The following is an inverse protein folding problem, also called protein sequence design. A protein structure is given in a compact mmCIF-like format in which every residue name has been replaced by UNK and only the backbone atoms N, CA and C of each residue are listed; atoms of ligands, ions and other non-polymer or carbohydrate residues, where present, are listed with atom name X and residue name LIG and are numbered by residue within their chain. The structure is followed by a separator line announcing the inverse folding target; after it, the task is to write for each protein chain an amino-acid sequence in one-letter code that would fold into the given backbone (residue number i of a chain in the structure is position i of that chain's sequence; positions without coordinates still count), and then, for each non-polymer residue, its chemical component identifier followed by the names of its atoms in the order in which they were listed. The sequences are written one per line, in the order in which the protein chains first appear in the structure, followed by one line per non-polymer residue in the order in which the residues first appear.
data_IF_215223959771
#
_entry.id   IF_215223959771
#
_cell.length_a   1.000
_cell.length_b   1.000
_cell.length_c   1.000
_cell.angle_alpha   90.00
_cell.angle_beta   90.00
_cell.angle_gamma   90.00
#
_symmetry.space_group_name_H-M   'P 1'
#
loop_
_entity.id
_entity.type
_entity.pdbx_description
1 polymer ?
#
# COMPACT_ATOMS: atom_id res chain seq x y z
N UNK A 1 -17.50 -87.46 -26.13
CA UNK A 1 -16.20 -87.22 -27.08
C UNK A 1 -16.64 -86.05 -28.28
N UNK A 2 -16.32 -85.37 -27.94
CA UNK A 2 -15.82 -83.65 -29.19
C UNK A 2 -14.91 -82.88 -27.87
N UNK A 3 -13.78 -82.95 -27.97
CA UNK A 3 -13.36 -81.72 -27.24
C UNK A 3 -13.44 -80.05 -28.29
N UNK A 4 -12.96 -79.02 -27.19
CA UNK A 4 -12.21 -77.81 -27.71
C UNK A 4 -13.19 -76.58 -26.42
N UNK A 5 -12.41 -75.69 -25.94
CA UNK A 5 -11.33 -75.45 -26.01
C UNK A 5 -11.10 -73.73 -25.09
N UNK A 6 -10.51 -74.14 -23.65
CA UNK A 6 -10.89 -72.64 -22.59
C UNK A 6 -9.88 -71.19 -23.63
N UNK A 7 -10.83 -70.30 -23.50
CA UNK A 7 -10.30 -68.90 -23.42
C UNK A 7 -10.00 -68.16 -22.52
N UNK A 8 -9.15 -68.10 -21.78
CA UNK A 8 -9.03 -67.06 -20.20
C UNK A 8 -8.74 -65.30 -21.67
N UNK A 9 -9.96 -64.66 -21.19
CA UNK A 9 -9.42 -63.26 -21.73
C UNK A 9 -8.82 -62.25 -20.75
N UNK A 10 -7.47 -61.80 -20.89
CA UNK A 10 -6.85 -61.10 -19.82
C UNK A 10 -7.18 -59.77 -20.28
N UNK A 11 -8.07 -59.24 -19.31
CA UNK A 11 -8.23 -58.16 -19.97
C UNK A 11 -6.93 -56.75 -18.90
N UNK A 12 -6.20 -56.50 -20.12
CA UNK A 12 -4.93 -55.45 -20.18
C UNK A 12 -5.39 -54.10 -20.83
N UNK A 13 -5.93 -52.93 -20.22
CA UNK A 13 -6.21 -51.58 -20.23
C UNK A 13 -5.52 -50.38 -19.69
N UNK A 14 -4.21 -50.08 -19.56
CA UNK A 14 -3.47 -48.99 -19.92
C UNK A 14 -4.48 -47.78 -18.99
N UNK A 15 -3.62 -47.37 -17.89
CA UNK A 15 -4.02 -46.20 -17.12
C UNK A 15 -3.64 -45.45 -17.48
N UNK A 16 -3.72 -44.34 -18.65
CA UNK A 16 -3.39 -42.78 -19.30
C UNK A 16 -2.80 -42.04 -18.34
N UNK A 17 -1.93 -41.95 -17.63
CA UNK A 17 -1.47 -40.69 -16.92
C UNK A 17 -1.51 -39.78 -17.73
N UNK A 18 -2.30 -38.86 -17.54
CA UNK A 18 -2.18 -37.64 -18.41
C UNK A 18 -1.57 -37.03 -17.57
N UNK A 19 0.39 -36.65 -17.72
CA UNK A 19 0.88 -35.65 -17.54
C UNK A 19 0.64 -34.26 -18.05
N UNK A 20 -0.29 -34.07 -17.14
CA UNK A 20 -0.19 -32.18 -17.00
C UNK A 20 1.21 -32.09 -16.97
N UNK A 21 1.43 -30.79 -18.24
CA UNK A 21 2.46 -30.33 -18.15
C UNK A 21 2.13 -29.24 -17.69
N UNK A 22 2.54 -29.27 -15.92
CA UNK A 22 2.82 -28.02 -15.17
C UNK A 22 3.63 -27.07 -15.92
N UNK A 23 3.29 -26.23 -17.06
CA UNK A 23 3.93 -24.72 -17.26
C UNK A 23 4.37 -24.63 -15.81
N UNK A 24 5.38 -24.25 -15.84
CA UNK A 24 5.81 -23.45 -14.43
C UNK A 24 5.38 -22.43 -14.15
N UNK A 25 4.41 -21.91 -13.64
CA UNK A 25 3.64 -20.86 -13.73
C UNK A 25 4.52 -20.14 -12.48
N UNK A 26 5.28 -19.37 -12.53
CA UNK A 26 6.24 -18.76 -11.61
C UNK A 26 5.03 -18.32 -10.34
N UNK A 27 5.19 -18.64 -9.58
CA UNK A 27 4.56 -18.76 -8.85
C UNK A 27 4.25 -17.51 -7.91
N UNK A 28 3.48 -17.46 -7.03
CA UNK A 28 3.39 -15.91 -6.22
C UNK A 28 4.32 -16.08 -5.22
N UNK A 29 5.17 -14.63 -4.70
CA UNK A 29 5.79 -15.01 -3.41
C UNK A 29 4.77 -15.25 -2.45
N UNK A 30 5.63 -15.91 -1.19
CA UNK A 30 5.22 -17.19 -0.21
C UNK A 30 4.12 -16.56 0.95
N UNK A 31 3.97 -15.17 0.54
CA UNK A 31 3.41 -14.59 1.30
C UNK A 31 2.08 -13.43 0.87
N UNK A 32 2.34 -13.02 -0.02
CA UNK A 32 1.62 -12.13 -1.11
C UNK A 32 0.17 -13.11 -1.14
N UNK A 33 -0.92 -12.01 -1.25
CA UNK A 33 -2.21 -12.32 -1.65
C UNK A 33 -2.57 -11.06 -1.96
N UNK A 34 -4.03 -11.42 -2.50
CA UNK A 34 -4.84 -10.46 -3.51
C UNK A 34 -5.60 -9.34 -2.30
N UNK A 35 -5.76 -8.09 -2.84
CA UNK A 35 -6.83 -7.85 -1.72
C UNK A 35 -8.23 -8.60 -1.70
N UNK A 36 -8.67 -7.94 -0.55
CA UNK A 36 -10.52 -8.87 -0.78
C UNK A 36 -11.49 -8.04 -1.53
N UNK A 37 -10.86 -6.91 -1.69
CA UNK A 37 -11.94 -5.92 -2.89
C UNK A 37 -11.70 -6.12 -3.98
N UNK A 38 -10.42 -6.44 -4.34
CA UNK A 38 -10.27 -6.31 -5.98
C UNK A 38 -9.30 -7.17 -6.05
N UNK A 39 -9.41 -8.16 -7.11
CA UNK A 39 -9.09 -9.62 -7.81
C UNK A 39 -7.67 -9.19 -8.90
N UNK A 40 -7.00 -9.54 -9.35
CA UNK A 40 -5.89 -9.53 -9.85
C UNK A 40 -6.59 -10.05 -11.53
N UNK A 41 -5.70 -9.38 -12.24
CA UNK A 41 -6.13 -9.86 -13.69
C UNK A 41 -5.71 -10.91 -13.80
N UNK A 42 -6.33 -12.27 -15.06
CA UNK A 42 -6.44 -13.43 -14.75
C UNK A 42 -4.92 -13.92 -15.24
N UNK A 43 -4.19 -14.99 -14.51
CA UNK A 43 -3.08 -15.19 -14.78
C UNK A 43 -1.40 -14.84 -14.26
N UNK A 44 -1.75 -13.50 -13.73
CA UNK A 44 -0.72 -12.34 -12.98
C UNK A 44 -0.66 -12.95 -12.12
N UNK A 45 0.94 -12.71 -11.43
CA UNK A 45 1.55 -13.43 -10.22
C UNK A 45 1.83 -12.44 -9.71
N UNK A 46 2.06 -12.35 -7.91
CA UNK A 46 2.25 -11.43 -7.01
C UNK A 46 3.50 -11.65 -6.98
N UNK A 47 4.79 -10.22 -7.05
CA UNK A 47 5.96 -10.56 -6.98
C UNK A 47 6.54 -9.19 -5.81
N UNK A 48 5.36 -8.25 -5.80
CA UNK A 48 5.59 -7.85 -4.49
C UNK A 48 4.56 -7.65 -3.62
N UNK A 49 4.18 -7.81 -2.41
CA UNK A 49 3.39 -7.47 -1.33
C UNK A 49 3.79 -6.85 -0.02
N UNK A 50 3.40 -5.54 -0.12
CA UNK A 50 3.82 -4.88 1.61
C UNK A 50 2.11 -4.60 2.09
N UNK A 51 2.29 -4.83 3.35
CA UNK A 51 1.07 -3.93 4.02
C UNK A 51 1.71 -3.14 5.26
N UNK A 52 1.16 -2.12 5.46
CA UNK A 52 1.28 -1.23 6.71
C UNK A 52 0.05 -0.93 7.37
N UNK A 53 -0.36 -1.21 8.59
CA UNK A 53 -1.22 -1.60 9.44
C UNK A 53 -1.57 0.24 9.47
N UNK A 54 -0.75 1.12 9.42
CA UNK A 54 -1.15 2.62 9.59
C UNK A 54 -0.11 3.17 9.36
N UNK A 55 -0.06 4.15 7.81
CA UNK A 55 1.00 4.77 7.46
C UNK A 55 0.42 6.18 6.40
N UNK A 56 1.13 6.99 5.99
CA UNK A 56 0.57 7.75 5.07
C UNK A 56 0.96 7.57 3.56
N UNK A 57 -0.30 7.99 2.53
CA UNK A 57 0.27 8.07 1.30
C UNK A 57 -0.52 8.93 0.31
N UNK A 58 0.30 9.94 -0.58
CA UNK A 58 -0.09 11.24 -1.47
C UNK A 58 -0.50 10.39 -2.93
N UNK A 59 -2.21 10.03 -2.89
CA UNK A 59 -3.06 10.38 -4.29
C UNK A 59 -2.58 11.18 -4.80
N UNK A 60 -1.93 10.75 -6.02
CA UNK A 60 -1.76 11.39 -7.52
C UNK A 60 -3.67 11.48 -8.06
N UNK A 61 -3.73 13.25 -8.15
CA UNK A 61 -4.91 13.65 -8.51
C UNK A 61 -4.15 14.76 -10.16
N UNK A 62 -3.23 14.46 -10.53
CA UNK A 62 -2.69 15.21 -11.67
C UNK A 62 -1.43 15.04 -12.05
N UNK A 63 -0.95 16.16 -12.78
CA UNK A 63 0.60 15.71 -13.94
C UNK A 63 1.23 16.13 -12.71
N UNK A 64 2.47 16.35 -13.24
CA UNK A 64 3.96 17.19 -12.65
C UNK A 64 3.38 17.97 -13.35
N UNK A 65 4.04 19.05 -11.70
CA UNK A 65 4.16 20.58 -12.68
C UNK A 65 5.58 21.11 -13.26
N UNK A 66 6.27 22.17 -13.42
CA UNK A 66 7.78 22.25 -13.83
C UNK A 66 8.94 21.89 -12.87
N UNK A 67 8.47 21.59 -11.42
CA UNK A 67 9.23 21.47 -10.25
C UNK A 67 9.09 19.77 -9.60
N UNK A 68 8.73 19.28 -10.51
CA UNK A 68 8.31 17.56 -10.46
C UNK A 68 7.38 17.24 -9.71
N UNK A 69 6.78 18.16 -9.00
CA UNK A 69 5.36 17.98 -7.77
C UNK A 69 4.15 17.65 -8.40
N UNK A 70 3.17 17.12 -8.20
CA UNK A 70 1.68 16.97 -8.45
C UNK A 70 1.10 18.16 -8.51
N UNK A 71 0.65 18.38 -9.89
CA UNK A 71 -0.24 19.72 -9.68
C UNK A 71 -1.30 19.54 -8.62
N UNK A 72 -2.02 18.40 -8.22
CA UNK A 72 -2.75 18.09 -8.14
C UNK A 72 -3.08 16.37 -6.75
N UNK A 73 -3.05 16.56 -5.80
CA UNK A 73 -2.85 15.47 -5.24
C UNK A 73 -3.83 15.35 -3.67
N UNK A 74 -4.07 14.56 -3.18
CA UNK A 74 -4.74 14.06 -2.04
C UNK A 74 -3.85 13.24 -0.68
N UNK A 75 -3.26 13.89 0.22
CA UNK A 75 -3.06 13.00 1.59
C UNK A 75 -3.47 12.35 1.99
N UNK A 76 -3.51 10.57 2.50
CA UNK A 76 -4.70 9.95 2.76
C UNK A 76 -3.54 9.28 4.03
N UNK A 77 -4.34 8.46 5.10
CA UNK A 77 -4.14 7.92 6.21
C UNK A 77 -4.66 6.85 6.56
N UNK A 78 -4.02 5.87 6.71
CA UNK A 78 -5.06 4.54 6.99
C UNK A 78 -3.65 3.23 6.52
N UNK A 79 -4.60 2.24 6.36
CA UNK A 79 -4.43 1.15 6.31
C UNK A 79 -3.94 1.28 4.56
N UNK A 80 -2.53 0.50 4.42
CA UNK A 80 -1.71 1.01 2.77
C UNK A 80 -1.62 -1.17 2.61
N UNK A 81 -1.93 -1.26 1.60
CA UNK A 81 -1.54 -2.54 0.88
C UNK A 81 -1.36 -2.36 -0.52
N UNK A 82 -0.22 -2.79 -0.60
CA UNK A 82 0.41 -2.48 -2.21
C UNK A 82 1.05 -3.92 -2.60
N UNK A 83 0.60 -4.22 -3.91
CA UNK A 83 0.72 -5.13 -4.71
C UNK A 83 1.47 -4.95 -6.07
N UNK A 84 2.42 -5.72 -6.32
CA UNK A 84 2.94 -5.61 -7.34
C UNK A 84 2.47 -7.08 -8.29
N UNK A 85 2.08 -7.11 -9.32
CA UNK A 85 1.96 -8.45 -10.39
C UNK A 85 3.02 -8.05 -11.69
N UNK A 86 3.83 -9.67 -11.84
CA UNK A 86 3.82 -9.53 -13.58
C UNK A 86 2.65 -10.29 -14.01
N UNK A 87 2.19 -9.54 -15.35
CA UNK A 87 0.79 -9.54 -16.08
C UNK A 87 1.55 -10.76 -16.89
N UNK A 88 0.78 -11.44 -17.16
CA UNK A 88 0.75 -12.36 -18.86
C UNK A 88 1.40 -11.60 -20.18
N UNK A 89 2.29 -11.80 -20.70
CA UNK A 89 3.10 -11.74 -21.67
C UNK A 89 2.32 -11.30 -23.19
N UNK A 90 1.49 -11.72 -23.35
CA UNK A 90 0.27 -11.82 -24.19
C UNK A 90 -0.31 -10.42 -24.08
N UNK A 91 -0.79 -9.87 -23.35
CA UNK A 91 -1.71 -8.63 -22.57
C UNK A 91 -1.58 -7.72 -22.87
N UNK A 92 -2.04 -6.71 -23.44
CA UNK A 92 -1.59 -5.16 -23.72
C UNK A 92 -2.21 -4.44 -22.32
N UNK A 93 -1.59 -3.56 -21.81
CA UNK A 93 -1.63 -2.51 -21.11
C UNK A 93 -2.96 -2.07 -21.45
N UNK A 94 -3.08 -1.80 -22.44
CA UNK A 94 -4.69 -1.23 -22.25
C UNK A 94 -5.83 -2.36 -21.89
N UNK A 95 -5.71 -3.25 -22.47
CA UNK A 95 -6.63 -4.23 -21.94
C UNK A 95 -7.03 -5.05 -20.30
N UNK A 96 -5.71 -4.56 -19.98
CA UNK A 96 -5.43 -4.60 -18.47
C UNK A 96 -6.28 -3.12 -17.62
N UNK A 97 -5.52 -2.58 -18.03
CA UNK A 97 -6.23 -1.54 -17.03
C UNK A 97 -8.11 -0.38 -17.75
N UNK A 98 -8.28 -1.16 -19.07
CA UNK A 98 -9.86 -1.18 -18.99
C UNK A 98 -10.20 -2.06 -18.37
N UNK A 99 -9.92 -3.65 -17.83
CA UNK A 99 -10.55 -4.52 -17.41
C UNK A 99 -10.52 -4.07 -15.84
N UNK A 100 -9.47 -3.55 -14.80
CA UNK A 100 -9.69 -2.73 -13.96
C UNK A 100 -10.72 -1.52 -13.71
N UNK A 101 -10.25 -0.56 -14.72
CA UNK A 101 -11.43 0.54 -14.61
C UNK A 101 -12.84 -0.24 -14.76
N UNK A 102 -13.61 -1.14 -15.75
CA UNK A 102 -14.45 -1.46 -15.54
C UNK A 102 -14.85 -2.25 -14.53
N UNK A 103 -13.90 -2.68 -13.98
CA UNK A 103 -14.30 -3.69 -12.42
C UNK A 103 -14.81 -2.37 -11.50
N UNK A 104 -13.82 -1.55 -11.32
CA UNK A 104 -13.48 -0.65 -10.21
C UNK A 104 -14.93 0.32 -10.43
N UNK A 105 -15.43 0.72 -11.70
CA UNK A 105 -16.65 1.39 -12.20
C UNK A 105 -17.96 0.73 -11.41
N UNK A 106 -18.03 -1.03 -11.88
CA UNK A 106 -18.74 -1.67 -11.64
C UNK A 106 -19.40 -1.96 -9.83
N UNK A 107 -17.82 -2.36 -9.40
CA UNK A 107 -18.04 -1.87 -7.49
C UNK A 107 -18.67 -0.75 -7.19
N UNK A 108 -18.59 0.46 -7.80
CA UNK A 108 -19.28 1.57 -7.40
C UNK A 108 -17.77 2.64 -7.46
N UNK A 109 -17.04 2.26 -7.52
CA UNK A 109 -15.72 3.37 -7.26
C UNK A 109 -15.76 4.46 -8.34
N UNK A 110 -15.54 5.67 -8.19
CA UNK A 110 -15.67 7.26 -8.39
C UNK A 110 -14.60 7.10 -9.01
N UNK A 111 -13.85 7.50 -10.42
CA UNK A 111 -12.71 7.63 -11.24
C UNK A 111 -11.96 8.96 -10.78
N UNK A 112 -11.43 9.35 -9.63
CA UNK A 112 -11.02 10.45 -9.78
C UNK A 112 -10.24 11.54 -10.20
N UNK A 113 -9.12 10.49 -11.06
CA UNK A 113 -8.07 11.09 -12.09
C UNK A 113 -7.57 9.41 -13.11
N UNK A 114 -7.26 10.07 -14.29
CA UNK A 114 -6.69 9.00 -15.04
C UNK A 114 -6.09 9.56 -16.52
N UNK A 115 -4.75 9.15 -16.51
CA UNK A 115 -4.01 9.27 -17.49
C UNK A 115 -3.09 8.58 -18.22
N UNK A 116 -3.01 8.79 -19.42
CA UNK A 116 -1.81 7.52 -19.95
C UNK A 116 -0.57 8.51 -20.11
N UNK A 117 0.61 7.63 -20.45
CA UNK A 117 2.07 7.86 -20.83
C UNK A 117 1.93 9.33 -21.66
N UNK A 118 1.30 9.63 -22.50
CA UNK A 118 0.81 10.87 -23.12
C UNK A 118 0.78 11.89 -22.70
N UNK A 119 -0.05 11.75 -21.67
CA UNK A 119 -0.84 13.02 -20.93
C UNK A 119 -0.06 12.94 -19.97
N UNK A 120 0.46 12.62 -18.96
CA UNK A 120 1.37 12.52 -17.90
C UNK A 120 2.90 12.86 -18.12
N UNK A 121 3.05 12.73 -18.78
CA UNK A 121 4.82 12.14 -19.55
C UNK A 121 5.50 11.17 -18.97
N UNK A 122 6.55 10.60 -19.59
CA UNK A 122 7.45 9.83 -19.49
C UNK A 122 8.15 9.88 -17.93
N UNK A 123 8.22 10.78 -17.49
CA UNK A 123 8.96 11.02 -15.88
C UNK A 123 7.89 10.97 -14.82
N UNK A 124 6.64 10.42 -15.19
CA UNK A 124 5.22 10.69 -13.94
C UNK A 124 5.70 9.33 -12.97
N UNK A 125 5.56 8.17 -13.95
CA UNK A 125 5.98 6.77 -13.05
C UNK A 125 7.33 6.66 -12.08
N UNK A 126 8.04 7.82 -12.27
CA UNK A 126 9.74 7.25 -12.11
C UNK A 126 9.17 8.13 -10.26
N UNK A 127 8.88 9.35 -10.81
CA UNK A 127 9.08 10.66 -9.98
C UNK A 127 7.70 9.93 -8.69
N UNK A 128 6.58 9.54 -9.19
CA UNK A 128 5.90 8.62 -8.26
C UNK A 128 6.50 7.80 -7.60
N UNK A 129 6.89 6.80 -8.20
CA UNK A 129 7.36 5.24 -6.90
C UNK A 129 9.08 5.70 -6.57
N UNK A 130 9.80 6.34 -6.96
CA UNK A 130 11.02 6.90 -6.70
C UNK A 130 11.16 8.09 -5.47
N UNK A 131 10.17 9.21 -5.74
CA UNK A 131 9.99 9.84 -4.75
C UNK A 131 8.93 10.70 -4.20
N UNK A 132 7.76 10.04 -4.60
CA UNK A 132 6.42 10.50 -3.70
C UNK A 132 5.75 9.24 -2.81
N UNK A 133 5.87 8.03 -3.69
CA UNK A 133 5.04 6.90 -2.44
C UNK A 133 6.07 6.09 -3.16
N UNK A 134 7.54 5.62 -2.71
CA UNK A 134 8.60 5.15 -3.13
C UNK A 134 8.32 3.67 -2.79
N UNK A 135 8.56 2.87 -3.73
CA UNK A 135 8.40 1.54 -3.87
C UNK A 135 9.47 0.81 -3.96
N UNK A 136 10.01 0.30 -3.09
CA UNK A 136 11.33 -0.46 -2.54
C UNK A 136 10.73 -1.60 -2.72
N UNK A 137 10.71 -2.52 -3.77
CA UNK A 137 10.93 -3.46 -4.49
C UNK A 137 12.14 -4.63 -4.40
N UNK A 138 11.91 -5.23 -3.44
CA UNK A 138 13.23 -6.15 -3.31
C UNK A 138 13.18 -7.41 -4.32
N UNK A 139 11.89 -7.45 -5.22
CA UNK A 139 11.93 -7.82 -6.48
C UNK A 139 12.65 -7.85 -7.53
N UNK A 140 13.17 -5.99 -7.36
CA UNK A 140 13.45 -5.49 -8.85
C UNK A 140 12.90 -4.99 -9.87
N UNK A 141 11.41 -5.55 -9.82
CA UNK A 141 10.44 -4.88 -11.12
C UNK A 141 9.92 -3.42 -10.61
N UNK A 142 10.64 -2.91 -11.72
CA UNK A 142 10.13 -1.42 -11.49
C UNK A 142 9.10 -1.20 -12.51
N UNK A 143 8.02 -0.41 -12.29
CA UNK A 143 6.68 0.47 -12.87
C UNK A 143 7.11 1.52 -14.04
N UNK A 144 8.50 1.81 -13.60
CA UNK A 144 8.75 2.63 -14.50
C UNK A 144 8.63 2.41 -15.87
N UNK A 145 8.20 3.14 -16.82
CA UNK A 145 8.02 2.73 -18.15
C UNK A 145 7.96 4.42 -18.53
N UNK A 146 8.84 4.51 -19.89
CA UNK A 146 8.94 5.76 -20.60
C UNK A 146 8.25 5.83 -21.78
N UNK A 147 7.56 4.57 -22.25
CA UNK A 147 6.55 4.30 -23.56
C UNK A 147 5.44 4.29 -23.42
N UNK A 148 5.06 3.00 -22.35
CA UNK A 148 3.81 2.43 -22.10
C UNK A 148 3.24 2.27 -20.83
N UNK A 149 2.62 3.28 -20.61
CA UNK A 149 1.40 3.21 -19.13
C UNK A 149 0.06 4.16 -18.96
N UNK A 150 -0.61 3.40 -18.28
CA UNK A 150 -1.52 3.90 -17.92
C UNK A 150 -1.86 3.93 -16.10
N UNK A 151 -2.48 5.13 -15.78
CA UNK A 151 -2.56 4.55 -14.06
C UNK A 151 -4.13 5.71 -14.28
N UNK A 152 -4.74 5.54 -13.03
CA UNK A 152 -5.85 5.68 -12.52
C UNK A 152 -6.05 5.95 -11.02
N UNK A 153 -6.60 7.06 -10.25
CA UNK A 153 -7.18 6.68 -8.77
C UNK A 153 -8.31 6.89 -9.13
N UNK A 154 -9.01 5.85 -7.75
CA UNK A 154 -10.22 5.72 -7.81
C UNK A 154 -10.72 5.86 -6.28
N UNK A 155 -12.30 5.79 -5.86
CA UNK A 155 -12.46 6.10 -4.21
C UNK A 155 -13.87 5.44 -4.47
N UNK A 156 -13.72 4.54 -3.38
CA UNK A 156 -14.93 4.04 -2.95
C UNK A 156 -15.55 4.70 -1.22
N UNK A 157 -17.29 5.13 -1.71
CA UNK A 157 -17.14 5.43 -0.05
C UNK A 157 -17.90 4.61 0.71
N UNK A 158 -17.71 4.41 2.09
CA UNK A 158 -18.19 3.42 2.51
C UNK A 158 -18.63 4.18 4.13
N UNK A 159 -19.47 3.33 4.90
CA UNK A 159 -19.71 3.94 6.43
C UNK A 159 -18.53 3.28 7.03
N UNK A 160 -17.93 2.18 6.69
CA UNK A 160 -16.50 1.97 7.94
C UNK A 160 -15.61 2.86 7.26
N UNK A 161 -15.41 3.56 6.61
CA UNK A 161 -14.28 4.58 6.20
C UNK A 161 -13.66 4.21 4.67
N UNK A 162 -13.45 5.63 3.73
CA UNK A 162 -13.51 5.81 2.68
C UNK A 162 -12.03 4.92 2.12
N UNK A 163 -12.12 3.98 0.98
CA UNK A 163 -11.47 3.00 0.42
C UNK A 163 -10.68 3.86 -0.88
N UNK A 164 -9.63 4.18 -1.28
CA UNK A 164 -9.03 4.88 -2.34
C UNK A 164 -8.06 3.64 -2.94
N UNK A 165 -8.02 3.89 -4.18
CA UNK A 165 -6.90 3.04 -5.12
C UNK A 165 -6.44 3.77 -6.18
N UNK A 166 -5.32 3.51 -5.99
CA UNK A 166 -3.80 4.05 -6.67
C UNK A 166 -3.44 2.93 -7.61
N UNK A 167 -4.05 2.75 -9.12
CA UNK A 167 -3.49 1.74 -9.93
C UNK A 167 -2.68 2.26 -11.18
N UNK A 168 -1.74 1.80 -11.56
CA UNK A 168 -1.05 1.49 -13.05
C UNK A 168 -0.75 0.26 -13.01
N UNK A 169 -0.46 0.46 -14.43
CA UNK A 169 -0.35 -0.63 -15.49
C UNK A 169 0.75 -0.11 -16.38
N UNK A 170 1.79 -0.62 -16.53
CA UNK A 170 2.94 -0.17 -17.52
C UNK A 170 3.87 -0.76 -18.41
N UNK A 171 3.99 -0.98 -19.25
CA UNK A 171 5.14 -2.12 -19.87
C UNK A 171 6.33 -1.30 -20.42
N UNK A 172 7.53 -1.51 -19.81
CA UNK A 172 8.73 -0.70 -19.23
C UNK A 172 10.02 -1.54 -19.79
N UNK A 173 10.71 -2.19 -19.08
CA UNK A 173 12.15 -2.67 -19.74
C UNK A 173 11.77 -4.45 -19.43
N UNK A 174 10.69 -4.98 -19.24
CA UNK A 174 10.20 -6.03 -18.90
C UNK A 174 9.50 -6.60 -20.13
N UNK A 175 9.66 -7.74 -20.57
CA UNK A 175 8.94 -8.61 -21.51
C UNK A 175 7.12 -8.38 -21.12
N UNK A 176 6.88 -8.24 -20.36
CA UNK A 176 5.33 -8.11 -19.91
C UNK A 176 4.97 -7.19 -19.02
N UNK A 177 3.67 -6.76 -18.81
CA UNK A 177 3.39 -5.45 -17.99
C UNK A 177 3.53 -5.85 -16.74
N UNK A 178 3.59 -4.97 -16.19
CA UNK A 178 3.98 -4.98 -14.75
C UNK A 178 2.74 -4.03 -13.82
N UNK A 179 2.06 -4.58 -13.02
CA UNK A 179 0.76 -3.62 -12.48
C UNK A 179 1.30 -3.50 -11.13
N UNK A 180 1.20 -2.23 -11.00
CA UNK A 180 0.69 -1.91 -9.20
C UNK A 180 -0.45 -1.63 -8.79
N UNK A 181 -0.94 -2.40 -7.78
CA UNK A 181 -1.97 -1.88 -7.14
C UNK A 181 -2.03 -1.66 -5.89
N UNK A 182 -1.91 -0.21 -5.33
CA UNK A 182 -2.02 0.40 -4.13
C UNK A 182 -3.68 0.81 -3.57
N UNK A 183 -4.30 0.26 -2.28
CA UNK A 183 -5.55 0.28 -1.51
C UNK A 183 -5.14 0.62 -0.49
N UNK A 184 -5.45 2.05 -0.13
CA UNK A 184 -5.94 2.76 1.03
C UNK A 184 -6.72 2.38 1.83
N UNK A 185 -7.18 1.93 2.68
CA UNK A 185 -8.07 1.70 3.21
C UNK A 185 -8.57 3.01 4.60
N UNK A 186 -8.54 4.09 4.30
CA UNK A 186 -8.68 5.42 5.54
C UNK A 186 -9.37 5.22 6.56
N UNK A 187 -8.28 4.71 7.86
CA UNK A 187 -9.19 4.74 9.40
C UNK A 187 -8.55 5.61 10.37
N UNK A 188 -8.80 5.92 11.47
CA UNK A 188 -7.95 6.77 12.66
C UNK A 188 -6.79 6.19 13.09
N UNK A 189 -5.51 6.67 13.38
CA UNK A 189 -4.33 6.02 14.20
C UNK A 189 -4.41 5.17 15.65
N UNK A 190 -3.89 4.26 15.92
CA UNK A 190 -3.84 3.91 16.81
C UNK A 190 -3.14 4.76 17.85
N UNK A 191 -3.03 5.38 19.20
CA UNK A 191 -2.73 6.25 19.48
C UNK A 191 -2.48 5.95 21.44
N UNK A 192 -1.17 6.32 21.64
CA UNK A 192 -0.97 5.97 23.09
C UNK A 192 -0.07 4.81 23.38
N UNK A 193 0.64 4.16 22.06
CA UNK A 193 1.63 3.26 21.93
C UNK A 193 2.76 3.86 23.02
N UNK A 194 3.02 4.95 22.58
CA UNK A 194 4.47 5.47 23.26
C UNK A 194 4.44 6.17 24.18
N UNK A 195 4.38 5.86 25.04
CA UNK A 195 4.41 6.37 26.64
C UNK A 195 5.44 7.10 26.65
N UNK A 196 5.65 8.84 27.29
CA UNK A 196 6.71 9.20 28.25
C UNK A 196 6.27 8.74 29.61
N UNK A 197 7.92 8.42 30.11
CA UNK A 197 7.85 8.32 31.50
C UNK A 197 8.52 9.55 32.16
N UNK A 198 7.69 9.89 33.25
CA UNK A 198 8.07 10.91 33.90
C UNK A 198 8.72 10.77 34.50
N UNK A 199 9.53 9.44 34.83
CA UNK A 199 10.26 9.16 36.08
C UNK A 199 12.02 9.32 35.25
N UNK A 200 11.94 9.64 33.62
CA UNK A 200 12.67 9.89 32.55
C UNK A 200 13.31 11.15 32.84
N UNK A 201 11.90 11.80 32.79
CA UNK A 201 11.86 13.41 32.40
C UNK A 201 12.87 13.91 33.95
N UNK A 202 12.48 13.23 35.06
CA UNK A 202 12.64 13.71 35.99
C UNK A 202 14.54 13.64 36.16
N UNK A 203 14.88 12.44 35.95
CA UNK A 203 16.36 12.00 35.66
C UNK A 203 16.79 13.11 34.91
N UNK A 204 16.47 13.13 33.80
CA UNK A 204 16.80 14.09 32.60
C UNK A 204 17.12 15.70 33.14
N UNK A 205 15.96 16.28 33.60
CA UNK A 205 15.98 17.26 34.26
C UNK A 205 17.03 17.46 34.87
N UNK A 206 16.99 16.39 36.20
CA UNK A 206 18.25 16.37 37.21
C UNK A 206 19.64 17.20 36.89
N UNK A 207 19.93 16.29 35.73
CA UNK A 207 21.13 15.70 34.96
C UNK A 207 21.65 17.27 34.17
N UNK A 208 21.03 17.55 33.33
CA UNK A 208 20.98 18.75 31.76
C UNK A 208 20.20 19.71 32.36
N UNK A 209 19.51 19.92 33.44
CA UNK A 209 18.97 20.82 33.69
C UNK A 209 17.38 21.74 32.92
N UNK A 210 17.53 20.89 31.75
CA UNK A 210 16.26 21.22 31.03
C UNK A 210 16.15 19.48 30.48
N UNK A 211 14.56 19.70 29.54
CA UNK A 211 14.06 18.48 29.16
C UNK A 211 12.98 18.81 28.00
N UNK A 212 13.09 18.20 26.79
CA UNK A 212 12.28 18.52 25.96
C UNK A 212 10.69 17.70 25.99
N UNK A 213 8.90 18.29 26.23
CA UNK A 213 7.80 17.59 26.65
C UNK A 213 7.45 18.05 25.24
N UNK A 214 6.94 16.53 24.86
CA UNK A 214 6.23 16.35 23.43
C UNK A 214 4.70 15.94 24.12
N UNK A 215 3.04 16.40 23.49
CA UNK A 215 2.26 15.83 23.64
C UNK A 215 1.88 17.48 24.08
N UNK A 216 1.83 18.73 23.76
CA UNK A 216 1.11 19.49 24.58
C UNK A 216 0.63 20.07 23.19
N UNK A 217 -0.30 20.46 22.97
CA UNK A 217 -0.97 21.03 21.23
C UNK A 217 -1.83 21.60 21.58
N UNK A 218 -1.70 22.70 20.65
CA UNK A 218 -2.17 24.20 20.20
C UNK A 218 -2.82 24.31 19.16
N UNK A 219 -3.35 24.65 18.81
CA UNK A 219 -3.89 25.05 17.17
C UNK A 219 -3.22 26.19 16.77
N UNK A 220 -3.13 26.03 15.38
CA UNK A 220 -2.56 27.02 14.81
C UNK A 220 -3.09 28.40 14.69
N UNK A 221 -1.54 29.27 15.36
CA UNK A 221 -2.14 30.81 15.70
C UNK A 221 -2.91 30.65 17.01
N UNK A 222 -2.93 29.61 17.74
CA UNK A 222 -3.84 29.98 19.14
C UNK A 222 -2.75 29.43 20.24
N UNK A 223 -3.04 30.04 21.74
CA UNK A 223 -2.52 29.53 22.59
C UNK A 223 -3.11 28.56 23.90
N UNK A 224 -4.03 28.26 23.48
CA UNK A 224 -5.12 27.43 24.25
C UNK A 224 -4.58 26.04 23.99
N UNK A 225 -4.41 25.44 24.99
CA UNK A 225 -4.12 23.93 25.65
C UNK A 225 -4.98 22.78 25.36
N UNK A 226 -4.97 22.22 24.07
CA UNK A 226 -5.82 21.34 23.60
C UNK A 226 -6.41 20.22 25.04
N UNK A 227 -7.82 19.87 24.80
CA UNK A 227 -7.62 18.00 26.08
C UNK A 227 -6.68 17.42 25.47
N UNK A 228 -6.38 17.10 24.32
CA UNK A 228 -5.43 15.95 23.93
C UNK A 228 -4.11 15.69 24.82
N UNK A 229 -3.94 17.16 25.10
CA UNK A 229 -2.62 17.57 26.38
C UNK A 229 -2.78 16.57 28.01
N UNK A 230 -3.85 16.49 28.25
CA UNK A 230 -4.34 16.55 29.97
C UNK A 230 -3.58 15.08 29.96
N UNK A 231 -3.04 14.22 29.35
CA UNK A 231 -2.49 13.19 30.10
C UNK A 231 -0.95 13.75 30.43
N UNK A 232 -0.29 14.46 29.41
CA UNK A 232 1.02 14.91 29.42
C UNK A 232 1.14 15.81 30.70
N UNK A 233 0.35 17.03 30.65
CA UNK A 233 0.12 17.44 31.83
C UNK A 233 -0.06 16.91 33.16
N UNK A 234 -0.97 16.11 33.51
CA UNK A 234 -1.23 15.49 34.52
C UNK A 234 0.04 14.41 35.08
N UNK A 235 1.20 14.35 34.27
CA UNK A 235 2.31 13.36 34.68
C UNK A 235 3.33 14.64 35.23
N UNK A 236 3.34 16.07 34.21
CA UNK A 236 4.11 17.18 35.20
C UNK A 236 3.27 17.40 36.29
N UNK A 237 2.45 17.25 36.12
CA UNK A 237 1.82 17.95 38.06
C UNK A 237 2.05 16.63 38.65
N UNK A 238 2.47 15.94 38.70
CA UNK A 238 2.53 14.39 39.31
C UNK A 238 4.21 14.61 39.65
N UNK A 239 5.27 14.68 38.77
CA UNK A 239 6.40 15.15 39.13
C UNK A 239 6.53 16.44 39.85
N UNK A 240 5.55 17.39 39.69
CA UNK A 240 5.88 18.39 40.41
C UNK A 240 5.50 18.25 41.97
N UNK A 241 4.17 17.60 42.15
CA UNK A 241 3.75 17.38 43.48
C UNK A 241 5.04 16.22 44.22
N UNK A 242 5.64 15.25 43.29
CA UNK A 242 6.67 14.64 44.08
C UNK A 242 7.79 15.46 44.01
N UNK A 243 8.10 16.47 43.81
CA UNK A 243 9.21 17.11 43.84
C UNK A 243 9.37 18.64 44.31
N UNK A 244 8.53 18.84 45.44
CA UNK A 244 8.08 20.54 45.80
C UNK A 244 9.18 21.27 45.85
N UNK A 245 10.50 21.06 45.47
CA UNK A 245 11.64 21.63 45.47
C UNK A 245 11.79 21.93 44.00
N UNK A 246 11.49 21.55 43.08
CA UNK A 246 11.88 21.80 41.57
C UNK A 246 10.92 22.68 41.44
N UNK A 247 11.73 24.30 40.80
CA UNK A 247 11.17 24.77 39.70
C UNK A 247 11.59 24.68 38.28
N UNK A 248 10.58 25.07 37.78
CA UNK A 248 10.59 24.91 36.25
C UNK A 248 10.11 26.11 35.54
N UNK A 249 11.14 26.55 34.09
CA UNK A 249 10.70 27.40 33.42
C UNK A 249 10.46 26.99 32.52
N UNK A 250 9.21 27.07 31.63
CA UNK A 250 8.73 27.12 30.47
C UNK A 250 8.73 27.51 29.41
N UNK A 251 9.20 27.02 28.06
CA UNK A 251 9.52 27.54 27.17
C UNK A 251 8.71 26.78 25.81
N UNK A 252 7.56 27.91 25.16
CA UNK A 252 6.94 27.45 24.22
C UNK A 252 7.48 28.03 22.85
#
# INVERSE_FOLDING_TARGET
MSSKSKVVFSLLCVVLLATSVAFAQSEDIEWGKDHPLISRFPGSVIKHYDVKKFDEYILPLGKLDENKKLSKSQRLEGKITRIQYKAPEDRSTFEIYRNYELALKKAGFDILFAGTERELGWRWTGQLYEHINDLRSDAGIEIQSEEDFRYLSAKLSSPEGDVYVSFCVSLGFWRWPVIQLDVIEVKPMETGLVTVNADALAKDIARTGHVAVYGIYFDTDKADVKPESEPVLKKIAKLLQQNHKLKLYVVG
#
